data_IF_952682624041
#
_entry.id   IF_952682624041
#
_cell.length_a   1.000
_cell.length_b   1.000
_cell.length_c   1.000
_cell.angle_alpha   90.00
_cell.angle_beta   90.00
_cell.angle_gamma   90.00
#
_symmetry.space_group_name_H-M   'P 1'
#
loop_
_entity.id
_entity.type
_entity.pdbx_description
1 polymer ?
#
# COMPACT_ATOMS: atom_id res chain seq x y z
N UNK A 1 76.80 -0.74 -58.40
CA UNK A 1 76.25 0.72 -58.45
C UNK A 1 75.21 0.83 -57.57
N UNK A 2 75.13 2.15 -56.44
CA UNK A 2 74.75 2.82 -55.70
C UNK A 2 73.69 1.54 -54.81
N UNK A 3 73.04 2.07 -53.34
CA UNK A 3 73.09 2.91 -52.46
C UNK A 3 71.79 3.19 -51.62
N UNK A 4 71.38 3.36 -50.85
CA UNK A 4 70.42 3.73 -50.02
C UNK A 4 69.45 3.15 -49.49
N UNK A 5 68.29 2.95 -48.52
CA UNK A 5 68.84 3.52 -47.03
C UNK A 5 66.86 3.29 -46.51
N UNK A 6 66.78 3.79 -45.39
CA UNK A 6 65.37 3.90 -44.64
C UNK A 6 64.79 2.40 -45.03
N UNK A 7 64.40 1.83 -43.42
CA UNK A 7 63.76 3.23 -42.56
C UNK A 7 62.65 1.91 -41.82
N UNK A 8 63.00 1.96 -40.26
CA UNK A 8 62.12 0.96 -39.61
C UNK A 8 60.70 1.53 -39.89
N UNK A 9 59.88 0.33 -39.25
CA UNK A 9 58.50 0.84 -38.52
C UNK A 9 58.49 -0.48 -37.91
N UNK A 10 58.71 -0.04 -36.28
CA UNK A 10 58.12 -1.19 -35.14
C UNK A 10 56.67 -0.95 -35.44
N UNK A 11 55.79 -2.23 -35.85
CA UNK A 11 54.67 -2.49 -35.15
C UNK A 11 54.09 -3.21 -34.03
N UNK A 12 54.05 -2.16 -33.21
CA UNK A 12 53.79 -2.23 -31.86
C UNK A 12 52.59 -2.92 -31.79
N UNK A 13 51.79 -4.08 -31.69
CA UNK A 13 50.36 -4.68 -31.18
C UNK A 13 49.97 -3.69 -29.99
N UNK A 14 49.96 -2.82 -30.13
CA UNK A 14 48.93 -2.06 -29.37
C UNK A 14 47.78 -2.96 -28.78
N UNK A 15 47.57 -4.05 -27.95
CA UNK A 15 46.19 -4.85 -27.67
C UNK A 15 45.61 -3.77 -26.69
N UNK A 16 44.44 -2.97 -27.47
CA UNK A 16 43.79 -1.81 -26.86
C UNK A 16 42.24 -2.98 -26.44
N UNK A 17 42.97 -3.43 -25.25
CA UNK A 17 41.82 -3.67 -23.99
C UNK A 17 41.00 -2.63 -23.54
N UNK A 18 40.42 -1.83 -23.73
CA UNK A 18 39.29 -1.05 -23.44
C UNK A 18 38.16 -1.68 -23.05
N UNK A 19 38.40 -1.92 -22.04
CA UNK A 19 37.53 -2.33 -20.43
C UNK A 19 36.07 -1.49 -20.72
N UNK A 20 35.15 -1.94 -21.56
CA UNK A 20 33.40 -1.74 -21.25
C UNK A 20 33.67 -1.38 -20.18
N UNK A 21 33.93 -0.27 -19.26
CA UNK A 21 33.01 -0.52 -17.97
C UNK A 21 31.88 -0.26 -18.12
N UNK A 22 31.07 -1.09 -17.19
CA UNK A 22 29.89 -0.75 -16.87
C UNK A 22 29.98 0.31 -15.76
N UNK A 23 29.63 1.44 -16.14
CA UNK A 23 29.41 2.58 -15.33
C UNK A 23 27.93 2.68 -15.31
N UNK A 24 27.74 1.50 -14.28
CA UNK A 24 26.16 1.46 -14.02
C UNK A 24 26.08 3.22 -13.56
N UNK A 25 24.89 3.79 -14.08
CA UNK A 25 24.25 5.07 -13.11
C UNK A 25 24.24 4.78 -11.96
N UNK A 26 24.76 4.97 -10.42
CA UNK A 26 23.90 4.40 -9.47
C UNK A 26 22.76 4.01 -9.44
N UNK A 27 22.49 3.45 -8.93
CA UNK A 27 21.06 2.69 -8.62
C UNK A 27 20.63 4.31 -8.11
N UNK A 28 19.37 4.64 -8.42
CA UNK A 28 18.40 5.62 -7.76
C UNK A 28 18.50 5.41 -6.15
N UNK A 29 19.25 6.79 -5.61
CA UNK A 29 19.60 6.94 -4.11
C UNK A 29 17.79 6.50 -3.70
N UNK A 30 17.97 5.63 -2.57
CA UNK A 30 16.36 5.57 -1.63
C UNK A 30 15.71 6.57 -1.09
N UNK A 31 15.06 7.25 -1.90
CA UNK A 31 14.29 8.64 -1.27
C UNK A 31 12.84 8.46 -0.74
N UNK A 32 13.29 8.45 0.69
CA UNK A 32 12.32 7.79 1.83
C UNK A 32 10.94 8.60 1.94
N UNK A 33 11.11 9.86 1.84
CA UNK A 33 10.06 11.01 2.02
C UNK A 33 9.37 10.32 0.87
N UNK A 34 9.76 10.53 -0.31
CA UNK A 34 9.03 9.55 -2.10
C UNK A 34 8.44 8.28 -1.37
N UNK A 35 9.07 7.64 -0.82
CA UNK A 35 8.50 6.47 -0.66
C UNK A 35 7.34 6.66 0.51
N UNK A 36 7.26 7.14 1.60
CA UNK A 36 6.57 7.27 2.33
C UNK A 36 5.01 7.89 1.97
N UNK A 37 5.06 8.64 1.34
CA UNK A 37 3.63 9.63 -0.01
C UNK A 37 3.05 8.02 -0.74
N UNK A 38 4.37 7.58 -1.29
CA UNK A 38 3.62 6.64 -2.07
C UNK A 38 3.09 5.21 -1.27
N UNK A 39 3.23 5.20 -0.12
CA UNK A 39 2.68 3.99 0.62
C UNK A 39 1.23 3.40 0.74
N UNK A 40 0.95 4.84 1.19
CA UNK A 40 -0.73 5.00 1.32
C UNK A 40 -1.64 4.47 0.08
N UNK A 41 -1.36 5.00 -1.19
CA UNK A 41 -1.96 4.19 -2.88
C UNK A 41 -1.19 2.72 -3.15
N UNK A 42 -0.11 2.36 -2.15
CA UNK A 42 -0.12 0.83 -2.56
C UNK A 42 -0.51 0.12 -1.27
N UNK A 43 -0.97 0.35 -0.08
CA UNK A 43 -1.58 -0.18 0.64
C UNK A 43 -3.09 -0.08 0.62
N UNK A 44 -3.91 0.90 0.19
CA UNK A 44 -5.56 0.64 0.14
C UNK A 44 -5.29 1.27 -1.16
N UNK A 45 -5.27 0.67 -2.48
CA UNK A 45 -5.35 1.51 -3.47
C UNK A 45 -6.52 1.83 -4.34
N UNK A 46 -8.43 1.57 -3.18
CA UNK A 46 -9.41 1.79 -3.43
C UNK A 46 -9.54 2.98 -2.98
N UNK A 47 -8.56 3.31 -1.48
CA UNK A 47 -8.98 4.22 -0.47
C UNK A 47 -7.91 4.63 0.48
N UNK A 48 -6.99 5.24 -0.81
CA UNK A 48 -5.37 5.61 0.19
C UNK A 48 -5.46 6.64 1.15
N UNK A 49 -6.20 7.37 1.25
CA UNK A 49 -7.02 9.08 1.99
C UNK A 49 -7.27 7.86 3.28
N UNK A 50 -7.40 6.74 3.92
CA UNK A 50 -8.00 5.71 4.97
C UNK A 50 -6.34 5.43 5.26
N UNK A 51 -5.67 5.32 4.74
CA UNK A 51 -3.56 6.03 5.84
C UNK A 51 -4.22 7.32 6.37
N UNK A 52 -3.79 7.78 7.46
CA UNK A 52 -3.65 8.85 7.94
C UNK A 52 -2.04 9.15 7.97
N UNK A 53 -1.10 7.94 8.52
CA UNK A 53 -0.30 8.25 8.78
C UNK A 53 1.01 7.56 7.94
N UNK A 54 2.48 7.42 7.51
CA UNK A 54 3.15 6.61 7.45
C UNK A 54 4.75 6.75 7.90
N UNK A 55 5.51 6.12 8.85
CA UNK A 55 6.53 6.80 9.23
C UNK A 55 7.40 5.09 9.12
N UNK A 56 8.90 5.31 8.10
CA UNK A 56 9.71 4.37 7.88
C UNK A 56 10.81 4.47 8.57
N UNK A 57 11.02 5.61 9.77
CA UNK A 57 11.99 5.70 10.76
C UNK A 57 13.41 6.07 9.66
N UNK A 58 14.50 5.78 10.35
CA UNK A 58 15.53 6.26 9.70
C UNK A 58 15.97 4.79 8.89
N UNK A 59 16.09 4.21 8.21
CA UNK A 59 16.77 3.12 7.12
C UNK A 59 18.08 3.69 6.78
N UNK A 60 19.14 2.46 6.87
CA UNK A 60 20.20 2.21 6.44
C UNK A 60 20.20 2.56 5.03
N UNK A 61 21.28 3.39 4.80
CA UNK A 61 20.30 4.19 3.05
C UNK A 61 21.58 2.89 2.44
N UNK A 62 22.66 2.07 3.30
CA UNK A 62 23.34 1.29 2.12
C UNK A 62 22.72 -0.11 2.33
N UNK A 63 21.84 -0.61 2.97
CA UNK A 63 20.58 -1.38 3.48
C UNK A 63 20.14 -1.95 2.02
N UNK A 64 20.55 -3.46 2.06
CA UNK A 64 19.35 -4.01 0.26
C UNK A 64 18.38 -4.80 1.24
N UNK A 65 17.84 -4.53 2.12
CA UNK A 65 16.82 -5.28 2.94
C UNK A 65 15.43 -4.38 2.60
N UNK A 66 14.21 -5.17 2.72
CA UNK A 66 13.32 -4.23 2.90
C UNK A 66 13.13 -3.07 4.43
N UNK A 67 12.71 -1.92 3.91
CA UNK A 67 12.41 -1.03 5.36
C UNK A 67 11.25 -1.30 5.65
N UNK A 68 10.84 -1.34 7.00
CA UNK A 68 10.06 -1.83 8.00
C UNK A 68 9.34 0.12 8.61
N UNK A 69 8.06 0.16 7.74
CA UNK A 69 7.31 1.08 8.29
C UNK A 69 6.34 0.67 9.11
N UNK A 70 5.66 1.82 9.17
CA UNK A 70 4.49 2.04 10.32
C UNK A 70 3.74 2.86 10.17
N UNK A 71 2.33 2.22 9.40
CA UNK A 71 1.48 2.98 8.69
C UNK A 71 0.14 3.19 9.96
N UNK A 72 -0.71 4.04 9.77
CA UNK A 72 -1.78 4.45 10.65
C UNK A 72 -3.27 4.30 9.81
N UNK A 73 -3.85 3.25 9.92
CA UNK A 73 -4.95 2.97 9.01
C UNK A 73 -6.44 2.62 10.31
N UNK A 74 -6.67 4.32 9.95
CA UNK A 74 -8.01 4.30 10.69
C UNK A 74 -7.84 4.19 12.03
N UNK A 75 -6.98 5.00 12.71
CA UNK A 75 -6.21 4.36 14.00
C UNK A 75 -5.69 3.49 14.24
N UNK A 76 -5.02 2.57 13.78
CA UNK A 76 -4.30 1.37 14.00
C UNK A 76 -3.36 1.44 13.27
N UNK A 77 -2.50 1.39 13.82
CA UNK A 77 -1.01 1.07 13.59
C UNK A 77 -0.73 -0.40 13.23
N UNK A 78 -0.54 -0.70 12.03
CA UNK A 78 -0.07 -1.50 11.32
C UNK A 78 1.38 -1.68 10.61
N UNK A 79 2.22 -2.62 10.36
CA UNK A 79 3.51 -3.27 10.17
C UNK A 79 3.55 -3.33 8.81
N UNK A 80 4.57 -2.56 8.21
CA UNK A 80 4.37 -2.30 6.79
C UNK A 80 5.73 -2.68 6.05
N UNK A 81 5.86 -3.41 5.54
CA UNK A 81 7.68 -4.21 4.89
C UNK A 81 7.08 -3.24 3.36
N UNK A 82 7.88 -2.29 3.36
CA UNK A 82 8.30 -1.88 1.91
C UNK A 82 9.83 -2.11 1.62
N UNK A 83 9.63 -3.06 -0.24
CA UNK A 83 11.01 -3.42 -0.86
C UNK A 83 11.13 -2.04 -1.74
N UNK A 84 12.65 -1.94 -1.92
CA UNK A 84 12.84 -0.97 -2.72
C UNK A 84 12.88 -1.72 -3.95
N UNK A 85 13.33 -0.32 -4.87
CA UNK A 85 13.03 -0.20 -6.38
C UNK A 85 13.42 -1.51 -7.16
N UNK A 86 12.78 -2.54 -7.75
CA UNK A 86 13.36 -3.18 -8.70
C UNK A 86 13.52 -2.70 -9.99
N UNK A 87 13.76 -4.06 -10.86
CA UNK A 87 14.46 -3.24 -12.17
C UNK A 87 13.35 -2.19 -12.72
N UNK A 88 12.01 -2.32 -12.36
CA UNK A 88 11.33 -1.84 -13.20
C UNK A 88 11.13 -0.40 -12.20
N UNK A 89 11.75 -0.28 -11.67
CA UNK A 89 11.66 1.46 -10.95
C UNK A 89 10.58 1.40 -9.63
N UNK A 90 9.57 0.62 -9.50
CA UNK A 90 8.73 0.32 -8.37
C UNK A 90 8.73 -0.13 -7.46
N UNK A 91 8.85 0.63 -6.06
CA UNK A 91 8.52 0.01 -4.67
C UNK A 91 7.26 -1.01 -4.79
N UNK A 92 7.33 -1.79 -3.55
CA UNK A 92 6.22 -2.78 -3.56
C UNK A 92 6.10 -3.00 -1.70
N UNK A 93 4.96 -2.90 -1.73
CA UNK A 93 4.56 -2.78 -0.16
C UNK A 93 3.71 -4.23 -0.35
N UNK A 94 4.40 -4.65 0.97
CA UNK A 94 3.54 -5.99 2.25
C UNK A 94 3.39 -5.30 3.37
N UNK A 95 1.76 -6.10 3.42
CA UNK A 95 1.43 -6.04 5.01
C UNK A 95 0.83 -6.99 5.10
N UNK A 96 0.38 -7.49 6.38
CA UNK A 96 -0.16 -8.81 6.91
C UNK A 96 -1.16 -8.73 7.62
N UNK A 97 -1.72 -7.23 7.01
CA UNK A 97 -2.91 -7.18 7.84
C UNK A 97 -4.19 -7.13 6.77
N UNK A 98 -5.42 -8.28 6.97
CA UNK A 98 -6.21 -7.84 5.93
C UNK A 98 -6.95 -6.52 6.34
N UNK A 99 -7.72 -6.14 5.33
CA UNK A 99 -8.72 -5.20 5.41
C UNK A 99 -10.28 -5.81 5.40
N UNK A 100 -11.03 -4.75 5.56
CA UNK A 100 -12.44 -4.76 5.36
C UNK A 100 -12.98 -3.39 5.06
N UNK A 101 -14.04 -3.44 3.97
CA UNK A 101 -14.55 -2.64 3.13
C UNK A 101 -16.00 -2.20 3.84
N UNK A 102 -16.00 -0.63 3.67
CA UNK A 102 -17.41 -0.55 4.01
C UNK A 102 -18.58 -0.91 3.36
N UNK A 103 -17.93 -0.91 1.99
CA UNK A 103 -18.79 -1.18 1.16
C UNK A 103 -19.72 -2.84 1.14
N UNK A 104 -18.46 -3.78 1.63
CA UNK A 104 -19.22 -5.19 1.68
C UNK A 104 -19.48 -5.11 3.38
N UNK A 105 -18.90 -4.84 4.35
CA UNK A 105 -20.35 -4.43 5.58
C UNK A 105 -21.50 -4.09 5.02
N UNK A 106 -21.69 -3.07 4.41
CA UNK A 106 -22.67 -2.29 3.92
C UNK A 106 -23.99 -3.48 3.16
N UNK A 107 -23.64 -4.26 2.34
CA UNK A 107 -24.16 -5.21 1.72
C UNK A 107 -24.75 -6.07 3.16
N UNK A 108 -23.74 -6.52 3.31
CA UNK A 108 -24.23 -7.83 4.24
C UNK A 108 -24.77 -7.01 5.39
N UNK A 109 -24.65 -5.97 5.56
CA UNK A 109 -25.99 -5.32 6.57
C UNK A 109 -27.35 -5.60 6.12
N UNK A 110 -27.02 -4.70 4.64
CA UNK A 110 -28.32 -5.00 3.79
C UNK A 110 -29.51 -6.21 3.86
N UNK A 111 -28.30 -7.27 3.66
CA UNK A 111 -28.80 -8.67 3.58
C UNK A 111 -29.72 -9.22 5.02
N UNK A 112 -28.81 -8.60 6.06
CA UNK A 112 -29.60 -8.87 7.22
C UNK A 112 -30.85 -8.36 7.34
N UNK A 113 -30.63 -6.96 7.30
CA UNK A 113 -31.99 -6.07 7.28
C UNK A 113 -32.84 -6.38 6.37
N UNK A 114 -32.81 -6.37 5.32
CA UNK A 114 -34.10 -7.40 3.87
C UNK A 114 -34.54 -8.27 4.65
N UNK A 115 -33.90 -9.45 5.46
CA UNK A 115 -34.79 -10.20 5.94
C UNK A 115 -35.34 -10.33 7.23
N UNK A 116 -35.02 -9.19 8.59
CA UNK A 116 -36.12 -8.63 9.22
C UNK A 116 -36.75 -7.70 9.22
N UNK A 117 -36.59 -6.76 8.50
CA UNK A 117 -37.67 -5.64 8.22
C UNK A 117 -37.97 -5.02 6.86
N UNK A 118 -37.30 -5.75 5.68
CA UNK A 118 -38.21 -5.83 4.38
C UNK A 118 -36.65 -4.74 3.63
N UNK A 119 -37.22 -4.41 2.72
CA UNK A 119 -36.47 -3.49 1.93
C UNK A 119 -36.10 -2.24 2.22
N UNK A 120 -34.67 -1.90 1.85
CA UNK A 120 -33.95 -0.78 2.81
C UNK A 120 -33.46 -0.36 0.68
N UNK A 121 -33.74 1.10 1.19
CA UNK A 121 -33.53 2.06 0.33
C UNK A 121 -31.65 2.62 0.42
N UNK A 122 -31.31 2.64 0.70
CA UNK A 122 -29.67 3.13 1.05
C UNK A 122 -28.74 2.62 1.98
N UNK A 123 -28.05 2.18 2.12
CA UNK A 123 -27.11 2.26 3.18
C UNK A 123 -25.43 2.07 3.18
N UNK A 124 -25.35 3.07 3.82
CA UNK A 124 -23.22 3.21 3.89
C UNK A 124 -23.32 3.29 5.15
N UNK A 125 -21.47 2.73 5.04
CA UNK A 125 -20.94 2.26 6.12
C UNK A 125 -19.62 3.30 6.14
N UNK A 126 -19.12 3.64 7.48
CA UNK A 126 -18.13 4.78 7.58
C UNK A 126 -16.89 3.88 8.95
N UNK A 127 -16.16 4.12 8.73
CA UNK A 127 -14.75 4.83 7.82
C UNK A 127 -15.05 3.62 6.14
N UNK A 128 -14.07 4.12 5.30
CA UNK A 128 -14.50 3.19 3.99
C UNK A 128 -13.64 2.10 3.99
N UNK A 129 -12.77 2.10 4.96
CA UNK A 129 -12.04 0.83 5.05
C UNK A 129 -11.78 0.69 6.77
N UNK A 130 -11.66 -0.85 7.02
CA UNK A 130 -11.08 -0.53 8.44
C UNK A 130 -10.04 -1.97 8.66
N UNK A 131 -9.30 -2.15 9.55
CA UNK A 131 -8.36 -3.37 9.79
C UNK A 131 -9.20 -4.84 10.23
N UNK A 132 -8.95 -5.63 9.30
CA UNK A 132 -10.10 -6.94 10.13
C UNK A 132 -9.25 -7.00 11.33
N UNK A 133 -10.05 -6.60 12.41
CA UNK A 133 -9.55 -6.91 13.82
C UNK A 133 -10.91 -6.65 14.69
N UNK A 134 -10.74 -7.56 15.81
CA UNK A 134 -11.79 -7.46 16.90
C UNK A 134 -11.89 -5.98 17.40
N UNK A 135 -13.32 -5.35 17.72
CA UNK A 135 -12.93 -4.19 17.99
C UNK A 135 -13.56 -3.10 16.84
N UNK A 136 -13.10 -3.28 16.08
CA UNK A 136 -13.09 -2.12 15.01
C UNK A 136 -14.30 -1.94 14.33
N UNK A 137 -15.08 -0.67 14.28
CA UNK A 137 -16.18 -0.46 14.10
C UNK A 137 -16.49 0.56 12.59
N UNK A 138 -17.63 0.28 12.07
CA UNK A 138 -18.42 0.90 10.96
C UNK A 138 -19.51 1.58 11.68
N UNK A 139 -19.90 2.50 11.20
CA UNK A 139 -20.73 3.47 12.11
C UNK A 139 -22.07 3.56 10.48
N UNK A 140 -23.13 2.71 10.48
CA UNK A 140 -23.96 2.70 9.37
C UNK A 140 -25.21 3.15 9.47
N UNK A 141 -25.53 3.74 8.12
CA UNK A 141 -26.86 4.45 8.34
C UNK A 141 -27.79 4.13 7.08
N UNK A 142 -28.99 3.42 7.74
CA UNK A 142 -29.46 2.61 6.82
C UNK A 142 -31.21 4.00 6.77
N UNK A 143 -31.74 3.67 5.60
CA UNK A 143 -32.55 4.80 5.18
C UNK A 143 -33.77 3.62 4.63
N UNK A 144 -34.93 3.83 5.64
CA UNK A 144 -36.26 2.56 5.25
C UNK A 144 -36.80 3.26 4.15
N UNK A 145 -37.61 2.66 3.45
CA UNK A 145 -38.58 2.95 2.56
C UNK A 145 -39.70 4.17 2.94
N UNK A 146 -40.06 4.85 3.81
CA UNK A 146 -40.57 5.89 4.48
C UNK A 146 -39.32 6.96 4.28
N UNK A 147 -37.91 6.90 4.06
CA UNK A 147 -37.31 7.91 4.35
C UNK A 147 -36.77 8.23 5.17
N UNK A 148 -36.65 7.07 6.34
CA UNK A 148 -35.94 7.23 7.78
C UNK A 148 -34.90 6.69 8.01
N UNK A 149 -33.85 7.41 8.62
CA UNK A 149 -32.71 6.76 8.95
C UNK A 149 -32.39 6.26 10.67
N UNK A 150 -32.04 5.25 9.92
CA UNK A 150 -32.03 4.13 10.82
C UNK A 150 -30.29 4.10 11.13
N UNK A 151 -29.16 4.69 12.95
CA UNK A 151 -28.15 4.33 13.13
C UNK A 151 -27.85 2.92 13.74
N UNK A 152 -26.57 2.44 13.20
CA UNK A 152 -26.58 1.15 12.96
C UNK A 152 -25.10 1.14 13.58
N UNK A 153 -23.98 0.56 14.56
CA UNK A 153 -22.90 -0.26 14.38
C UNK A 153 -22.24 -1.51 14.08
N UNK A 154 -21.69 -1.62 13.35
CA UNK A 154 -21.33 -3.16 12.78
C UNK A 154 -20.01 -3.01 13.23
N UNK A 155 -19.63 -3.93 14.74
CA UNK A 155 -18.74 -4.27 15.28
C UNK A 155 -17.26 -5.20 14.44
N UNK A 156 -16.42 -5.83 14.23
CA UNK A 156 -15.65 -6.67 13.53
C UNK A 156 -15.39 -7.38 14.95
N UNK A 157 -15.71 -8.53 14.74
CA UNK A 157 -15.47 -9.51 15.54
C UNK A 157 -14.23 -10.66 15.57
N UNK A 158 -13.30 -10.86 14.38
CA UNK A 158 -12.62 -11.18 14.27
C UNK A 158 -11.59 -10.82 12.34
N UNK A 159 -10.55 -11.53 12.25
CA UNK A 159 -10.14 -11.22 10.94
C UNK A 159 -10.75 -11.45 9.64
N UNK A 160 -11.69 -12.53 9.82
CA UNK A 160 -12.43 -12.42 8.41
C UNK A 160 -13.50 -11.69 8.33
N UNK A 161 -13.21 -10.91 8.83
CA UNK A 161 -14.40 -9.85 9.10
C UNK A 161 -15.59 -9.96 9.10
N UNK A 162 -16.00 -10.95 10.26
CA UNK A 162 -17.04 -11.42 10.79
C UNK A 162 -17.66 -9.80 11.52
N UNK A 163 -18.85 -9.70 11.65
CA UNK A 163 -19.49 -8.64 12.60
C UNK A 163 -20.64 -8.70 13.55
N UNK A 164 -21.04 -8.53 14.07
CA UNK A 164 -21.90 -8.18 15.18
C UNK A 164 -22.91 -6.52 14.37
N UNK A 165 -23.99 -6.56 14.77
CA UNK A 165 -24.55 -5.77 14.28
C UNK A 165 -25.61 -4.85 15.50
N UNK A 166 -25.30 -3.64 16.07
CA UNK A 166 -26.22 -3.23 16.59
C UNK A 166 -26.93 -1.97 16.21
N UNK A 167 -27.76 -1.54 16.88
CA UNK A 167 -28.91 -0.42 16.86
C UNK A 167 -27.54 0.99 18.03
N UNK A 168 -27.33 1.69 16.71
CA UNK A 168 -26.98 2.83 17.61
C UNK A 168 -27.98 3.94 18.09
N UNK A 169 -28.14 3.71 19.90
CA UNK A 169 -28.94 4.33 20.73
C UNK A 169 -28.40 5.76 21.00
N UNK A 170 -27.03 6.27 20.72
CA UNK A 170 -26.93 7.04 21.12
C UNK A 170 -26.84 8.66 19.77
N UNK A 171 -27.19 8.49 18.53
CA UNK A 171 -27.25 8.93 17.73
C UNK A 171 -28.41 10.51 17.57
#
# INVERSE_FOLDING_TARGET
VARRAGGGLFVGLVLAMLAAGCGGEGAPAFDLEAVEAEVPALLVPAHPGAVEDVDCGDPDPDGLGPVACTAILAGVEVRVLVHRPSIDGRIRVESRVDLVEAVDVAKAVAVRLESDIGVVNALACTPAVRVAREGQVFACTATDPAGRDHHLVATLLDRDGSFRLDLDMEG
#
